data_IF_458571767152
#
_entry.id   IF_458571767152
#
_cell.length_a   1.000
_cell.length_b   1.000
_cell.length_c   1.000
_cell.angle_alpha   90.00
_cell.angle_beta   90.00
_cell.angle_gamma   90.00
#
_symmetry.space_group_name_H-M   'P 1'
#
loop_
_entity.id
_entity.type
_entity.pdbx_description
1 polymer ?
#
# COMPACT_ATOMS: atom_id res chain seq x y z
N UNK A 1 -2.36 -19.13 3.55
CA UNK A 1 -1.25 -19.90 2.85
C UNK A 1 -0.42 -20.48 2.04
N UNK A 2 -0.32 -20.05 0.67
CA UNK A 2 -0.69 -21.23 -0.99
C UNK A 2 0.85 -22.04 -0.89
N UNK A 3 1.98 -20.91 -0.89
CA UNK A 3 3.61 -21.06 -0.79
C UNK A 3 4.37 -20.67 -0.54
N UNK A 4 5.56 -20.88 0.57
CA UNK A 4 6.38 -20.59 1.23
C UNK A 4 7.95 -20.61 0.44
N UNK A 5 8.71 -19.70 -0.10
CA UNK A 5 10.02 -19.71 -0.32
C UNK A 5 11.31 -19.35 0.77
N UNK A 6 11.87 -19.97 0.66
CA UNK A 6 13.85 -19.74 1.69
C UNK A 6 14.43 -18.99 0.38
N UNK A 7 14.52 -17.74 0.42
CA UNK A 7 15.72 -17.05 0.05
C UNK A 7 17.15 -16.99 0.57
N UNK A 8 17.94 -17.46 0.30
CA UNK A 8 19.43 -17.11 0.64
C UNK A 8 20.16 -16.07 0.14
N UNK A 9 20.43 -15.32 1.29
CA UNK A 9 21.46 -14.35 0.76
C UNK A 9 22.75 -14.20 1.06
N UNK A 10 23.87 -14.17 -0.22
CA UNK A 10 25.05 -14.52 -0.23
C UNK A 10 25.69 -13.39 0.21
N UNK A 11 25.42 -12.42 -0.07
CA UNK A 11 26.08 -11.21 0.02
C UNK A 11 26.86 -11.09 1.46
N UNK A 12 26.26 -11.55 2.59
CA UNK A 12 26.66 -11.67 3.64
C UNK A 12 27.97 -12.19 4.25
N UNK A 13 28.68 -11.85 4.87
CA UNK A 13 29.83 -13.12 5.51
C UNK A 13 28.88 -13.90 6.56
N UNK A 14 27.85 -13.89 7.10
CA UNK A 14 27.32 -15.19 7.95
C UNK A 14 25.67 -14.82 7.06
N UNK A 15 25.62 -16.76 6.27
CA UNK A 15 24.34 -17.28 5.96
C UNK A 15 23.05 -16.75 6.39
N UNK A 16 22.38 -15.88 5.89
CA UNK A 16 21.39 -15.31 6.00
C UNK A 16 20.00 -15.79 5.14
N UNK A 17 19.20 -16.40 5.56
CA UNK A 17 18.03 -16.76 5.10
C UNK A 17 16.89 -15.56 5.56
N UNK A 18 16.42 -15.50 4.40
CA UNK A 18 15.10 -15.19 4.30
C UNK A 18 13.39 -16.08 3.57
N UNK A 19 12.80 -15.81 4.50
CA UNK A 19 11.67 -16.07 3.95
C UNK A 19 10.65 -15.64 3.19
N UNK A 20 10.11 -15.95 1.78
CA UNK A 20 9.08 -15.24 1.45
C UNK A 20 7.69 -16.43 1.13
N UNK A 21 7.16 -15.49 1.65
CA UNK A 21 5.45 -16.08 1.72
C UNK A 21 4.22 -15.62 0.91
N UNK A 22 4.19 -16.59 0.13
CA UNK A 22 2.91 -16.20 -1.10
C UNK A 22 1.20 -16.41 -0.09
N UNK A 23 0.60 -15.28 0.17
CA UNK A 23 -0.86 -15.01 0.72
C UNK A 23 -0.92 -14.08 1.55
N UNK A 24 -2.22 -14.05 2.26
CA UNK A 24 -2.83 -13.06 2.75
C UNK A 24 -3.16 -12.96 4.09
N UNK A 25 -2.39 -13.21 4.76
CA UNK A 25 -2.01 -13.27 6.23
C UNK A 25 -1.33 -12.45 6.99
N UNK A 26 -0.65 -11.43 7.00
CA UNK A 26 0.21 -10.82 7.70
C UNK A 26 0.06 -11.34 9.13
N UNK A 27 -1.13 -11.00 9.71
CA UNK A 27 -0.91 -11.15 11.46
C UNK A 27 -0.61 -12.40 11.55
N UNK A 28 -1.41 -13.51 10.70
CA UNK A 28 -1.10 -14.90 11.09
C UNK A 28 0.48 -15.16 11.26
N UNK A 29 1.48 -15.12 9.81
CA UNK A 29 2.88 -14.77 9.39
C UNK A 29 3.23 -14.57 10.79
N UNK A 30 3.20 -13.06 10.94
CA UNK A 30 4.04 -12.26 11.96
C UNK A 30 4.01 -12.82 13.52
N UNK A 31 2.50 -13.20 13.83
CA UNK A 31 2.29 -14.40 15.15
C UNK A 31 3.16 -15.59 15.15
N UNK A 32 3.43 -16.30 13.83
CA UNK A 32 4.30 -17.72 13.99
C UNK A 32 5.25 -17.50 14.63
N UNK A 33 5.47 -18.50 15.56
CA UNK A 33 6.88 -18.67 15.98
C UNK A 33 8.27 -18.50 15.64
N UNK A 34 9.41 -18.36 15.68
CA UNK A 34 10.74 -18.06 14.72
C UNK A 34 10.65 -17.27 14.01
N UNK A 35 9.73 -16.68 13.45
CA UNK A 35 9.50 -15.47 12.32
C UNK A 35 9.95 -14.19 13.05
N UNK A 36 10.80 -13.77 13.00
CA UNK A 36 11.29 -12.09 13.17
C UNK A 36 10.00 -11.00 12.89
N UNK A 37 8.87 -10.93 12.93
CA UNK A 37 7.76 -10.11 12.67
C UNK A 37 8.16 -8.60 12.87
N UNK A 38 8.63 -8.07 13.42
CA UNK A 38 9.50 -6.59 13.57
C UNK A 38 9.96 -6.44 12.66
N UNK A 39 10.38 -7.06 11.08
CA UNK A 39 11.27 -7.08 10.12
C UNK A 39 10.52 -7.23 9.00
N UNK A 40 9.10 -7.58 9.36
CA UNK A 40 8.43 -8.59 8.46
C UNK A 40 7.70 -7.05 7.54
N UNK A 41 7.30 -7.78 6.12
CA UNK A 41 6.81 -6.68 5.20
C UNK A 41 5.99 -7.29 4.24
N UNK A 42 4.88 -6.64 3.92
CA UNK A 42 4.09 -7.10 2.82
C UNK A 42 3.38 -6.05 1.75
N UNK A 43 3.65 -6.87 0.64
CA UNK A 43 3.25 -5.81 -0.80
C UNK A 43 1.71 -5.44 -0.75
N UNK A 44 0.57 -5.82 0.43
CA UNK A 44 -0.44 -5.53 0.09
C UNK A 44 -0.73 -4.52 1.21
N UNK A 45 -1.09 -2.99 0.61
CA UNK A 45 -1.40 -1.92 2.00
C UNK A 45 -2.76 -2.48 2.68
N UNK A 46 -3.25 -3.03 1.98
CA UNK A 46 -4.66 -2.36 3.13
C UNK A 46 -4.59 -4.06 4.24
N UNK A 47 -3.79 -4.81 3.85
CA UNK A 47 -3.61 -5.99 4.98
C UNK A 47 -2.72 -5.16 6.03
N UNK A 48 -1.43 -4.35 5.25
CA UNK A 48 -0.34 -3.50 6.38
C UNK A 48 -1.26 -2.45 7.72
N UNK A 49 -2.18 -1.73 6.30
CA UNK A 49 -3.36 -0.94 7.40
C UNK A 49 -3.93 -1.88 8.74
N UNK A 50 -4.81 -3.24 7.90
CA UNK A 50 -5.41 -4.13 9.01
C UNK A 50 -4.76 -4.64 10.20
N UNK A 51 -3.65 -4.55 10.12
CA UNK A 51 -2.61 -5.11 11.00
C UNK A 51 -1.79 -4.18 11.81
N UNK A 52 -1.15 -2.85 11.35
CA UNK A 52 0.19 -2.14 11.74
C UNK A 52 -1.05 -0.87 11.75
N UNK A 53 -1.39 -0.53 11.10
CA UNK A 53 -2.53 0.62 11.42
C UNK A 53 -1.96 1.72 9.82
N UNK A 54 -2.31 2.98 10.04
CA UNK A 54 -2.33 3.49 8.10
C UNK A 54 -0.78 4.03 8.38
N UNK A 55 -0.26 4.63 9.22
CA UNK A 55 1.09 5.03 9.38
C UNK A 55 1.75 3.59 8.35
N UNK A 56 1.55 2.70 8.99
CA UNK A 56 2.38 1.53 8.65
C UNK A 56 2.35 1.37 7.19
N UNK A 57 0.98 1.45 6.49
CA UNK A 57 0.64 1.20 4.97
C UNK A 57 0.92 2.59 4.51
N UNK A 58 0.77 3.86 5.15
CA UNK A 58 1.76 5.11 4.01
C UNK A 58 2.95 4.96 3.78
N UNK A 59 3.86 4.18 4.76
CA UNK A 59 5.50 4.32 4.51
C UNK A 59 5.75 2.66 3.58
N UNK A 60 4.85 1.79 3.66
CA UNK A 60 4.62 1.00 2.75
C UNK A 60 4.00 1.20 0.90
N UNK A 61 3.21 2.10 1.12
CA UNK A 61 2.99 2.89 -0.18
C UNK A 61 4.32 3.61 -1.00
N UNK A 62 4.76 4.31 -0.17
CA UNK A 62 6.16 5.24 -0.51
C UNK A 62 7.16 4.10 -1.01
N UNK A 63 7.41 3.07 -0.12
CA UNK A 63 8.65 1.97 -0.32
C UNK A 63 8.13 0.87 -1.66
N UNK A 64 6.98 1.28 -2.14
CA UNK A 64 6.59 0.22 -3.23
C UNK A 64 6.79 0.78 -4.46
N UNK A 65 6.04 2.12 -4.24
CA UNK A 65 6.10 3.06 -5.70
C UNK A 65 7.33 3.08 -6.00
N UNK A 66 8.73 3.34 -4.79
CA UNK A 66 9.97 3.95 -4.77
C UNK A 66 10.64 3.01 -5.59
N UNK A 67 10.21 1.17 -4.93
CA UNK A 67 10.84 0.06 -5.11
C UNK A 67 10.78 -0.22 -6.93
N UNK A 68 9.36 -0.07 -7.55
CA UNK A 68 8.77 -0.01 -9.00
C UNK A 68 9.59 0.59 -9.76
N UNK A 69 9.41 2.12 -8.95
CA UNK A 69 10.27 2.93 -10.18
C UNK A 69 11.66 2.57 -10.55
N UNK A 70 12.03 2.11 -9.20
CA UNK A 70 14.06 2.28 -9.10
C UNK A 70 13.97 0.88 -9.99
N UNK A 71 13.20 0.15 -10.04
CA UNK A 71 13.11 -1.34 -11.31
C UNK A 71 13.75 -0.89 -12.21
N UNK A 72 12.39 0.07 -12.70
CA UNK A 72 12.14 0.66 -14.12
C UNK A 72 13.44 1.58 -14.57
N UNK A 73 14.36 1.67 -13.88
CA UNK A 73 15.30 2.93 -14.11
C UNK A 73 14.67 4.61 -14.10
N UNK A 74 13.43 4.88 -13.42
CA UNK A 74 13.09 6.00 -13.19
C UNK A 74 13.45 6.11 -11.66
N UNK A 75 14.01 7.78 -11.60
CA UNK A 75 14.30 8.36 -10.68
C UNK A 75 13.12 9.68 -10.11
N UNK A 76 11.93 9.57 -9.51
CA UNK A 76 11.41 10.18 -8.86
C UNK A 76 11.41 10.69 -7.74
N UNK A 77 11.24 12.10 -7.80
CA UNK A 77 11.46 12.75 -6.26
C UNK A 77 10.69 12.11 -5.32
N UNK A 78 11.44 11.35 -4.02
CA UNK A 78 10.69 11.43 -2.63
C UNK A 78 9.64 11.86 -2.04
N UNK A 79 9.70 13.33 -2.48
CA UNK A 79 8.38 14.39 -1.61
C UNK A 79 7.20 14.04 -2.54
N UNK A 80 7.24 13.85 -4.08
CA UNK A 80 6.27 13.61 -4.83
C UNK A 80 5.29 12.44 -4.18
N UNK A 81 6.26 11.43 -3.53
CA UNK A 81 5.94 9.88 -3.22
C UNK A 81 5.33 10.20 -1.61
N UNK A 82 5.90 10.95 -1.29
CA UNK A 82 5.45 11.46 0.18
C UNK A 82 3.84 12.13 0.07
N UNK A 83 4.01 12.82 -0.40
CA UNK A 83 2.66 13.88 -1.07
C UNK A 83 1.09 12.89 -1.16
N UNK A 84 1.41 12.02 -2.66
CA UNK A 84 0.78 10.69 -3.24
C UNK A 84 0.43 10.07 -1.75
N UNK A 85 1.04 9.23 -1.26
CA UNK A 85 0.63 8.55 0.20
C UNK A 85 0.06 9.61 1.08
N UNK A 86 0.52 10.71 1.76
CA UNK A 86 -0.26 11.47 2.22
C UNK A 86 -2.05 11.59 1.89
N UNK A 87 -1.90 12.01 0.77
CA UNK A 87 -3.24 12.31 -0.26
C UNK A 87 -4.03 10.76 -0.06
N UNK A 88 -3.18 9.37 0.16
CA UNK A 88 -3.97 7.90 0.02
C UNK A 88 -4.86 8.08 1.67
N UNK A 89 -3.60 8.39 2.60
CA UNK A 89 -3.77 7.95 4.12
C UNK A 89 -4.57 8.93 5.18
N UNK A 90 -4.54 10.54 4.86
CA UNK A 90 -4.78 11.41 5.22
C UNK A 90 -6.58 10.88 6.34
N UNK A 91 -7.10 10.63 6.01
CA UNK A 91 -8.79 10.25 6.05
C UNK A 91 -8.65 8.98 7.40
N UNK A 92 -7.46 8.69 7.43
CA UNK A 92 -7.35 7.69 8.45
C UNK A 92 -8.03 5.94 7.49
N UNK A 93 -8.40 5.70 6.49
CA UNK A 93 -8.38 4.59 5.48
C UNK A 93 -7.56 5.00 4.70
N UNK A 94 -6.85 3.56 3.95
CA UNK A 94 -6.36 3.59 3.14
C UNK A 94 -7.14 3.58 1.79
N UNK A 95 -7.07 4.75 0.68
CA UNK A 95 -8.17 5.52 -0.23
C UNK A 95 -7.67 5.25 -1.38
N UNK A 96 -7.35 3.56 -1.88
CA UNK A 96 -6.80 3.87 -3.03
C UNK A 96 -7.33 4.67 -4.02
N UNK A 97 -6.85 5.76 -5.30
CA UNK A 97 -7.15 6.16 -5.92
C UNK A 97 -8.21 5.54 -7.05
N UNK A 98 -9.09 5.17 -6.42
CA UNK A 98 -10.41 4.50 -7.00
C UNK A 98 -11.74 5.83 -7.20
N UNK A 99 -12.57 5.17 -7.79
CA UNK A 99 -13.93 5.98 -8.45
C UNK A 99 -14.58 5.97 -6.83
N UNK A 100 -14.41 5.44 -6.12
CA UNK A 100 -15.26 5.65 -4.60
C UNK A 100 -14.81 6.29 -3.47
N UNK A 101 -13.25 6.46 -3.62
CA UNK A 101 -12.36 7.16 -3.23
C UNK A 101 -12.54 8.61 -3.07
N UNK A 102 -12.39 8.76 -4.58
CA UNK A 102 -12.78 10.25 -4.64
C UNK A 102 -13.98 10.85 -4.58
N UNK A 103 -14.67 10.15 -4.80
CA UNK A 103 -16.42 10.47 -3.92
C UNK A 103 -16.33 10.48 -2.37
N UNK A 104 -15.45 10.16 -1.72
CA UNK A 104 -14.90 10.45 -0.23
C UNK A 104 -14.16 11.38 -0.73
N UNK A 105 -13.44 11.50 -1.22
CA UNK A 105 -12.41 13.04 -1.12
C UNK A 105 -13.05 14.35 -1.30
N UNK A 106 -14.16 14.21 -1.97
CA UNK A 106 -14.29 15.55 -2.65
C UNK A 106 -15.62 16.09 -2.46
N UNK A 107 -15.87 17.09 -2.22
CA UNK A 107 -17.50 17.24 -1.52
C UNK A 107 -17.79 18.19 -3.00
N UNK A 108 -17.22 18.43 -4.11
CA UNK A 108 -17.84 19.18 -5.27
C UNK A 108 -18.50 18.44 -6.29
N UNK A 109 -19.83 18.06 -6.42
CA UNK A 109 -20.95 17.49 -7.70
C UNK A 109 -20.09 17.74 -8.78
N UNK A 110 -19.83 18.69 -9.07
CA UNK A 110 -18.70 19.26 -10.46
C UNK A 110 -18.32 18.74 -10.85
N UNK A 111 -16.89 18.11 -10.05
CA UNK A 111 -15.87 17.89 -10.18
C UNK A 111 -16.34 15.98 -10.32
N UNK A 112 -16.85 15.77 -9.76
CA UNK A 112 -17.92 13.91 -9.97
C UNK A 112 -18.14 14.13 -11.14
N UNK A 113 -18.96 14.98 -11.51
CA UNK A 113 -19.91 14.91 -12.82
C UNK A 113 -18.92 14.64 -14.16
N UNK A 114 -17.73 15.47 -14.10
CA UNK A 114 -16.57 15.47 -14.82
C UNK A 114 -15.78 14.48 -14.96
N UNK A 115 -15.45 13.70 -14.07
CA UNK A 115 -14.61 12.45 -14.01
C UNK A 115 -15.36 11.06 -14.19
N UNK A 116 -16.58 10.67 -13.97
CA UNK A 116 -17.11 9.52 -14.39
C UNK A 116 -19.21 9.70 -13.63
N UNK A 117 -19.78 8.94 -14.30
CA UNK A 117 -21.09 9.31 -14.09
C UNK A 117 -22.17 10.59 -14.08
N UNK A 118 -21.68 11.52 -15.19
CA UNK A 118 -22.10 12.66 -14.93
C UNK A 118 -23.69 12.69 -14.56
N UNK A 119 -24.40 12.08 -15.33
CA UNK A 119 -26.38 11.42 -14.54
C UNK A 119 -26.34 11.62 -13.02
N UNK A 120 -25.55 10.37 -12.48
CA UNK A 120 -26.43 10.34 -11.45
C UNK A 120 -25.69 11.75 -10.31
N UNK A 121 -24.40 11.82 -10.44
CA UNK A 121 -23.67 13.29 -9.55
C UNK A 121 -24.67 14.44 -9.82
N UNK A 122 -25.49 14.81 -10.60
CA UNK A 122 -26.42 15.75 -10.81
C UNK A 122 -27.51 15.66 -10.23
N UNK A 123 -28.43 14.65 -10.38
CA UNK A 123 -29.33 14.59 -9.34
C UNK A 123 -29.18 14.26 -7.90
N UNK A 124 -27.93 13.62 -7.47
CA UNK A 124 -27.37 13.71 -5.88
C UNK A 124 -27.14 14.86 -5.40
N UNK A 125 -27.22 15.86 -6.16
CA UNK A 125 -26.25 17.22 -5.42
C UNK A 125 -27.35 18.22 -5.76
N UNK A 126 -29.16 18.16 -6.65
CA UNK A 126 -30.05 19.05 -6.46
C UNK A 126 -31.26 18.77 -4.86
#
# INVERSE_FOLDING_TARGET
>A
MSRAVIHINEQSRKKKFKLLVEGDNLWAVMATNSVKGTQMTSNNAYEVEKTLGIEAARTTIINKIQYTMVNHGMSINRRLMMLLSDLMTYKGEDQFTTRYSLAKMKESGMMLASFEKTTDHLFDAA
#
